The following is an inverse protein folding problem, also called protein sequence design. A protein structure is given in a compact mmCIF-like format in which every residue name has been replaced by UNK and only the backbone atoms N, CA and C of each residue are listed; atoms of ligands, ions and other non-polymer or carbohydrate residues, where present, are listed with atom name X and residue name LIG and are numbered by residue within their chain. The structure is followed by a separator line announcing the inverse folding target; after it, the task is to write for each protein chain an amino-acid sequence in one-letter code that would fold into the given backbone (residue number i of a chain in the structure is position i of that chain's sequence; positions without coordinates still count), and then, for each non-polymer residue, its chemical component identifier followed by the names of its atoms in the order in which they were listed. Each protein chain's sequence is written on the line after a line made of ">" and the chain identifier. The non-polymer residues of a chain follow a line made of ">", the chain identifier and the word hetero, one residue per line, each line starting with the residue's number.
data_IF_399210137724
#
_entry.id   IF_399210137724
#
_cell.length_a   1.000
_cell.length_b   1.000
_cell.length_c   1.000
_cell.angle_alpha   90.00
_cell.angle_beta   90.00
_cell.angle_gamma   90.00
#
_symmetry.space_group_name_H-M   'P 1'
#
loop_
_entity.id
_entity.type
_entity.pdbx_description
1 polymer ?
#
# COMPACT_ATOMS: atom_id res chain seq x y z
N UNK A 1 3.78 -22.09 31.05
CA UNK A 1 3.71 -20.66 30.32
C UNK A 1 4.78 -21.24 29.00
N UNK A 2 4.15 -20.57 27.95
CA UNK A 2 4.92 -21.12 26.43
C UNK A 2 5.90 -20.05 26.77
N UNK A 3 7.39 -19.85 26.72
CA UNK A 3 8.36 -18.73 26.16
C UNK A 3 7.75 -18.21 24.97
N UNK A 4 8.30 -16.50 25.39
CA UNK A 4 7.52 -16.17 23.82
C UNK A 4 8.72 -16.46 22.67
N UNK A 5 8.51 -16.72 21.80
CA UNK A 5 9.15 -17.23 20.39
C UNK A 5 9.96 -15.88 19.77
N UNK A 6 9.33 -14.98 20.10
CA UNK A 6 9.88 -13.37 19.56
C UNK A 6 9.74 -12.27 20.44
N UNK A 7 11.60 -12.31 20.98
CA UNK A 7 11.47 -11.21 22.14
C UNK A 7 12.34 -10.07 21.26
N UNK A 8 11.27 -8.64 21.44
CA UNK A 8 11.19 -7.39 21.43
C UNK A 8 12.20 -6.74 22.26
N UNK A 9 13.51 -6.26 22.02
CA UNK A 9 14.24 -5.36 22.15
C UNK A 9 14.98 -3.88 21.20
N UNK A 10 14.32 -2.99 21.65
CA UNK A 10 14.18 -1.71 20.78
C UNK A 10 15.23 -0.91 21.66
N UNK A 11 16.17 -0.35 20.68
CA UNK A 11 17.13 0.68 20.91
C UNK A 11 16.48 2.42 21.49
N UNK A 12 17.18 2.69 21.47
CA UNK A 12 16.64 4.59 21.88
C UNK A 12 15.78 5.09 21.03
N UNK A 13 16.71 5.27 19.75
CA UNK A 13 16.56 5.72 18.77
C UNK A 13 15.56 5.28 18.27
N UNK A 14 14.79 4.27 18.34
CA UNK A 14 13.83 2.91 18.05
C UNK A 14 12.32 3.41 18.68
N UNK A 15 12.43 4.06 20.06
CA UNK A 15 11.65 4.10 21.43
C UNK A 15 11.49 5.23 20.71
N UNK A 16 12.43 6.40 20.67
CA UNK A 16 12.08 7.57 20.49
C UNK A 16 11.25 7.51 19.26
N UNK A 17 11.35 7.50 17.99
CA UNK A 17 11.36 7.16 16.27
C UNK A 17 9.41 6.85 16.64
N UNK A 18 9.09 5.79 17.61
CA UNK A 18 7.97 5.15 17.76
C UNK A 18 7.04 5.88 18.49
N UNK A 19 7.49 6.89 20.07
CA UNK A 19 7.38 7.83 20.52
C UNK A 19 6.72 9.24 19.97
N UNK A 20 7.46 9.30 19.37
CA UNK A 20 7.30 10.60 18.16
C UNK A 20 6.17 10.12 17.14
N UNK A 21 6.04 9.08 16.37
CA UNK A 21 4.97 9.03 15.66
C UNK A 21 3.53 8.76 16.26
N UNK A 22 3.66 8.03 17.44
CA UNK A 22 2.04 8.30 18.39
C UNK A 22 2.01 9.94 18.63
N UNK A 23 2.83 10.59 19.05
CA UNK A 23 2.43 11.62 19.86
C UNK A 23 2.34 12.65 18.29
N UNK A 24 2.74 12.70 17.08
CA UNK A 24 2.63 13.54 15.98
C UNK A 24 1.07 12.76 15.31
N UNK A 25 0.45 11.82 15.53
CA UNK A 25 -1.24 11.54 15.70
C UNK A 25 -1.60 11.77 13.90
N UNK A 26 -0.47 11.59 13.18
CA UNK A 26 -0.41 11.95 11.31
C UNK A 26 -0.41 11.06 10.94
N UNK A 27 -0.20 9.88 11.62
CA UNK A 27 0.48 8.31 10.79
C UNK A 27 -1.10 7.28 10.54
N UNK A 28 -0.78 6.81 9.85
CA UNK A 28 -1.95 5.78 9.77
C UNK A 28 -2.38 5.18 11.26
N UNK A 29 -3.67 4.76 11.40
CA UNK A 29 -3.95 4.56 12.45
C UNK A 29 -3.41 3.08 12.84
N UNK A 30 -3.31 1.72 11.84
CA UNK A 30 -2.33 1.13 11.98
C UNK A 30 -0.99 1.03 12.26
N UNK A 31 -0.36 1.84 11.77
CA UNK A 31 0.85 2.43 12.48
C UNK A 31 0.84 2.63 13.83
N UNK A 32 0.25 3.43 14.10
CA UNK A 32 0.03 3.74 15.85
C UNK A 32 0.28 2.87 16.38
N UNK A 33 -1.30 1.60 15.85
CA UNK A 33 -1.20 0.82 16.74
C UNK A 33 -0.21 -0.22 16.57
N UNK A 34 0.70 -0.64 16.05
CA UNK A 34 1.84 -1.00 15.80
C UNK A 34 3.12 -0.57 16.94
N UNK A 35 2.72 0.68 16.70
CA UNK A 35 4.23 1.29 17.04
C UNK A 35 4.07 0.84 19.00
N UNK A 36 2.43 1.21 19.16
CA UNK A 36 2.53 1.08 20.38
C UNK A 36 2.31 -0.74 21.20
N UNK A 37 2.20 -1.32 20.47
CA UNK A 37 2.42 -2.65 20.60
C UNK A 37 3.65 -2.78 21.21
N UNK A 38 4.71 -2.38 19.88
CA UNK A 38 5.95 -2.55 20.35
C UNK A 38 6.93 -1.95 21.60
N UNK A 39 6.11 -0.46 21.63
CA UNK A 39 6.66 -0.28 23.34
C UNK A 39 6.46 -1.33 24.06
N UNK A 40 5.07 -1.15 24.34
CA UNK A 40 4.61 -2.08 25.52
C UNK A 40 5.57 -3.47 25.25
N UNK A 41 5.43 -4.13 24.18
CA UNK A 41 6.44 -5.51 23.93
C UNK A 41 7.77 -5.22 24.28
N UNK A 42 7.94 -4.61 25.03
CA UNK A 42 9.60 -4.15 24.76
C UNK A 42 10.32 -4.83 26.12
N UNK A 43 11.12 -5.36 25.96
CA UNK A 43 12.04 -6.27 26.94
C UNK A 43 13.09 -5.53 27.41
N UNK A 44 13.46 -4.79 26.95
CA UNK A 44 14.62 -4.31 27.01
C UNK A 44 15.00 -3.26 28.45
N UNK A 45 16.27 -2.89 28.74
CA UNK A 45 16.17 -2.26 30.27
C UNK A 45 15.53 -1.20 30.06
N UNK A 46 14.92 0.08 29.31
CA UNK A 46 14.10 0.83 29.81
C UNK A 46 12.47 0.45 28.88
N UNK A 47 12.39 -1.19 28.36
CA UNK A 47 10.81 -1.44 28.09
C UNK A 47 9.88 -1.16 29.42
N UNK A 48 8.36 -1.59 29.04
CA UNK A 48 7.59 -1.84 29.53
C UNK A 48 7.08 -3.14 30.00
N UNK A 49 7.64 -3.75 29.62
CA UNK A 49 7.59 -5.52 29.59
C UNK A 49 6.23 -6.12 30.04
N UNK A 50 5.24 -5.54 29.20
CA UNK A 50 3.98 -5.88 29.14
C UNK A 50 3.75 -7.52 28.51
N UNK A 51 2.86 -8.44 29.04
CA UNK A 51 2.21 -9.42 28.81
C UNK A 51 1.59 -9.29 27.30
N UNK A 52 1.18 -10.40 26.60
CA UNK A 52 0.93 -10.26 25.76
C UNK A 52 -0.64 -9.78 25.86
N UNK A 53 -1.67 -10.52 26.93
CA UNK A 53 -3.08 -10.35 27.48
C UNK A 53 -3.24 -9.11 27.62
N UNK A 54 -2.31 -8.52 28.49
CA UNK A 54 -1.82 -7.01 28.90
C UNK A 54 -2.01 -6.08 27.87
N UNK A 55 -1.49 -6.11 26.54
CA UNK A 55 -1.54 -5.22 25.79
C UNK A 55 -2.60 -5.79 24.92
N UNK A 56 -3.22 -6.71 24.38
CA UNK A 56 -4.22 -7.15 23.80
C UNK A 56 -5.36 -6.03 24.64
N UNK A 57 -5.84 -6.29 25.92
CA UNK A 57 -6.85 -5.54 26.91
C UNK A 57 -6.51 -4.22 26.73
N UNK A 58 -5.51 -3.55 26.95
CA UNK A 58 -5.09 -2.07 26.87
C UNK A 58 -5.22 -1.51 25.31
N UNK A 59 -5.36 -1.95 24.05
CA UNK A 59 -5.46 -2.10 22.99
C UNK A 59 -6.34 -2.26 21.83
N UNK A 60 -7.05 -3.15 22.58
CA UNK A 60 -8.59 -3.37 22.05
C UNK A 60 -8.17 -4.60 20.82
N UNK A 61 -6.99 -5.22 20.68
CA UNK A 61 -6.48 -5.50 19.94
C UNK A 61 -6.46 -7.59 20.25
N UNK A 62 -5.80 -8.74 19.55
CA UNK A 62 -5.62 -10.17 19.65
C UNK A 62 -4.41 -10.00 19.55
N UNK A 63 -4.13 -11.43 20.27
CA UNK A 63 -2.35 -12.35 20.36
C UNK A 63 -2.03 -12.60 19.10
N UNK A 64 -2.81 -12.84 18.23
CA UNK A 64 -1.93 -12.90 17.13
C UNK A 64 -1.26 -11.63 15.91
N UNK A 65 -2.60 -10.41 16.25
CA UNK A 65 -1.61 -9.18 15.98
C UNK A 65 -0.79 -9.05 16.47
N UNK A 66 -0.56 -8.92 17.96
CA UNK A 66 0.66 -8.59 18.86
C UNK A 66 1.68 -9.59 18.33
N UNK A 67 1.56 -11.25 18.15
CA UNK A 67 2.76 -12.12 17.80
C UNK A 67 2.86 -11.72 16.46
N UNK A 68 2.50 -11.11 15.44
CA UNK A 68 2.79 -11.03 14.53
C UNK A 68 3.47 -9.46 14.19
N UNK A 69 3.45 -8.48 14.81
CA UNK A 69 3.90 -7.46 15.08
C UNK A 69 5.43 -7.96 15.35
N UNK A 70 5.57 -8.27 16.67
CA UNK A 70 6.57 -8.62 17.07
C UNK A 70 7.54 -9.68 16.42
N UNK A 71 7.01 -10.71 15.50
CA UNK A 71 7.75 -11.46 14.71
C UNK A 71 8.40 -10.86 13.39
N UNK A 72 7.64 -9.66 12.63
CA UNK A 72 7.75 -8.75 12.15
C UNK A 72 8.86 -7.77 12.21
N UNK A 73 8.66 -7.44 13.52
CA UNK A 73 10.29 -6.67 14.16
C UNK A 73 11.47 -7.80 13.76
N UNK A 74 11.36 -9.05 14.73
CA UNK A 74 12.59 -9.44 14.80
C UNK A 74 13.10 -10.10 13.58
N UNK A 75 12.10 -10.58 12.24
CA UNK A 75 12.46 -11.01 11.47
C UNK A 75 13.42 -9.89 10.32
N UNK A 76 12.19 -8.65 10.07
CA UNK A 76 12.75 -7.54 9.07
C UNK A 76 12.68 -6.42 9.57
N UNK A 77 12.45 -6.09 10.70
CA UNK A 77 12.82 -4.91 11.25
C UNK A 77 11.88 -3.66 11.15
N UNK A 78 12.24 -2.47 12.26
CA UNK A 78 11.32 -1.40 12.48
C UNK A 78 10.74 -0.78 11.26
N UNK A 79 11.55 -0.74 10.32
CA UNK A 79 10.99 -0.45 8.63
C UNK A 79 9.87 -1.03 7.97
N UNK A 80 10.11 -2.32 8.07
CA UNK A 80 8.50 -2.94 7.52
C UNK A 80 8.01 -3.66 8.37
N UNK A 81 7.82 -3.06 9.94
CA UNK A 81 6.40 -3.26 10.50
C UNK A 81 5.68 -1.89 10.64
N UNK A 82 6.60 -0.83 10.40
CA UNK A 82 5.60 0.45 10.12
C UNK A 82 5.28 0.24 8.03
N UNK A 83 5.53 0.06 7.78
CA UNK A 83 5.46 0.38 6.34
C UNK A 83 4.49 -0.53 6.14
N UNK A 84 3.46 -0.31 4.91
CA UNK A 84 2.76 -1.34 4.07
C UNK A 84 3.04 -1.88 3.22
N UNK A 85 3.22 -3.21 2.93
CA UNK A 85 3.69 -4.08 2.51
C UNK A 85 2.89 -3.47 1.01
N UNK A 86 3.84 -2.97 -0.31
CA UNK A 86 3.30 -2.66 -1.65
C UNK A 86 2.90 -4.55 -2.57
N UNK A 87 1.86 -4.18 -3.10
CA UNK A 87 1.34 -5.11 -3.93
C UNK A 87 2.23 -5.28 -4.99
N UNK A 88 3.23 -6.10 -5.46
CA UNK A 88 3.79 -6.02 -6.75
C UNK A 88 3.04 -6.46 -7.85
N UNK A 89 1.87 -7.09 -7.67
CA UNK A 89 0.85 -7.35 -9.30
C UNK A 89 -0.28 -6.39 -8.95
N UNK A 90 -1.15 -5.91 -9.36
CA UNK A 90 -2.28 -5.67 -9.13
C UNK A 90 -3.38 -5.93 -9.26
N UNK A 91 -4.52 -5.96 -8.48
CA UNK A 91 -5.50 -7.37 -7.89
C UNK A 91 -6.10 -7.52 -8.84
N UNK A 92 -6.21 -6.37 -11.00
CA UNK A 92 -6.99 -6.07 -11.68
C UNK A 92 -6.11 -5.68 -12.31
N UNK A 93 -5.80 -6.85 -13.52
CA UNK A 93 -4.73 -6.45 -15.11
C UNK A 93 -5.31 -5.20 -15.53
N UNK A 94 -4.56 -4.40 -15.68
CA UNK A 94 -5.23 -3.23 -16.31
C UNK A 94 -5.12 -3.72 -17.84
N UNK A 95 -6.37 -2.64 -18.17
CA UNK A 95 -7.18 -2.78 -19.75
C UNK A 95 -6.28 -2.53 -20.64
N UNK A 96 -5.40 -1.01 -20.21
CA UNK A 96 -4.40 -0.85 -21.38
C UNK A 96 -3.02 -1.48 -21.28
N UNK A 97 -2.53 -2.99 -21.35
CA UNK A 97 -1.28 -3.21 -21.20
C UNK A 97 -0.44 -2.44 -21.86
N UNK A 98 0.76 -3.01 -21.81
CA UNK A 98 2.02 -2.06 -22.45
C UNK A 98 1.91 -2.40 -23.99
N UNK A 99 1.19 -2.80 -24.54
CA UNK A 99 0.64 -3.09 -26.34
C UNK A 99 -1.02 -2.33 -26.85
N UNK A 100 -1.44 -2.48 -25.98
CA UNK A 100 -2.95 -1.26 -25.82
C UNK A 100 -2.13 -0.06 -25.55
N UNK A 101 -1.96 0.05 -24.64
CA UNK A 101 -0.89 1.56 -24.93
C UNK A 101 -0.60 1.89 -26.11
N UNK A 102 0.59 2.00 -26.33
CA UNK A 102 0.96 1.88 -27.59
C UNK A 102 0.38 2.07 -28.54
N UNK A 103 -0.52 1.27 -28.79
CA UNK A 103 -1.57 1.56 -29.93
C UNK A 103 -3.08 2.62 -29.61
N UNK A 104 -3.30 2.79 -28.44
CA UNK A 104 -4.25 3.96 -28.13
C UNK A 104 -3.68 4.95 -28.35
N UNK A 105 -1.55 5.27 -28.54
CA UNK A 105 -0.89 6.26 -28.28
C UNK A 105 -1.16 6.39 -29.88
N UNK A 106 -0.49 5.49 -30.45
CA UNK A 106 -0.44 6.03 -32.15
C UNK A 106 -2.02 6.39 -32.56
N UNK A 107 -3.28 6.33 -32.24
CA UNK A 107 -4.66 6.01 -32.63
C UNK A 107 -4.56 7.33 -32.20
N UNK A 108 -4.35 7.96 -31.07
CA UNK A 108 -4.31 9.46 -30.71
C UNK A 108 -3.36 10.57 -31.26
N UNK A 109 -2.32 9.92 -31.62
CA UNK A 109 -1.52 10.75 -32.61
C UNK A 109 -1.84 10.73 -34.02
N UNK A 110 -2.86 9.90 -34.90
CA UNK A 110 -3.22 9.77 -36.00
C UNK A 110 -4.31 10.78 -36.20
N UNK A 111 -4.55 10.80 -37.59
CA UNK A 111 -6.08 11.51 -37.97
C UNK A 111 -6.79 11.19 -37.82
N UNK A 112 -7.70 12.34 -37.19
CA UNK A 112 -9.03 11.79 -36.43
C UNK A 112 -10.32 11.43 -37.66
N UNK A 113 -11.02 10.17 -37.76
CA UNK A 113 -12.08 10.13 -38.66
C UNK A 113 -12.72 11.10 -39.68
N UNK A 114 -13.74 10.65 -40.56
CA UNK A 114 -14.10 11.82 -41.49
C UNK A 114 -15.48 12.17 -40.11
N UNK A 115 -15.65 13.35 -40.46
CA UNK A 115 -16.44 14.37 -39.96
C UNK A 115 -16.40 15.18 -38.14
N UNK A 116 -14.60 14.83 -38.18
CA UNK A 116 -14.20 15.18 -36.93
C UNK A 116 -13.08 15.79 -37.03
N UNK A 117 -13.06 17.00 -36.85
CA UNK A 117 -11.84 17.67 -36.36
C UNK A 117 -10.75 17.22 -35.54
N UNK A 118 -10.87 16.56 -34.57
CA UNK A 118 -10.18 16.27 -33.47
C UNK A 118 -10.32 14.99 -33.03
N UNK A 119 -9.17 14.43 -32.15
CA UNK A 119 -9.46 13.33 -31.36
C UNK A 119 -10.32 13.64 -29.58
N UNK A 120 -11.48 13.44 -29.52
CA UNK A 120 -12.10 13.32 -28.09
C UNK A 120 -11.97 12.25 -27.37
N UNK A 121 -11.80 11.88 -25.67
CA UNK A 121 -11.52 10.85 -25.36
C UNK A 121 -12.98 9.71 -25.36
N UNK A 122 -14.06 10.55 -25.72
CA UNK A 122 -15.33 9.43 -26.24
C UNK A 122 -15.08 9.04 -27.49
N UNK A 123 -14.34 9.65 -28.67
CA UNK A 123 -14.48 8.65 -29.70
C UNK A 123 -13.13 7.76 -29.49
N UNK A 124 -11.98 8.36 -29.13
CA UNK A 124 -11.20 7.66 -28.68
C UNK A 124 -11.43 5.82 -28.10
N UNK A 125 -12.32 5.60 -27.32
CA UNK A 125 -12.79 4.84 -26.78
C UNK A 125 -13.50 4.32 -27.51
N UNK A 126 -14.58 4.33 -28.21
CA UNK A 126 -14.80 3.82 -29.39
C UNK A 126 -14.23 2.84 -30.63
N UNK A 127 -14.06 3.69 -30.65
CA UNK A 127 -12.39 3.26 -31.69
C UNK A 127 -11.20 2.56 -31.04
N UNK A 128 -10.72 2.63 -30.54
CA UNK A 128 -10.41 0.98 -29.42
C UNK A 128 -10.75 -0.11 -28.99
N UNK A 129 -12.33 0.47 -28.83
CA UNK A 129 -13.09 -0.79 -28.95
C UNK A 129 -13.36 -1.59 -30.15
N UNK A 130 -13.73 -1.06 -31.17
CA UNK A 130 -13.99 -1.08 -32.37
C UNK A 130 -12.98 -1.96 -33.58
N UNK A 131 -11.48 -1.23 -32.98
CA UNK A 131 -10.57 -1.80 -33.54
C UNK A 131 -9.92 -3.37 -32.85
N UNK A 132 -10.94 -3.52 -31.95
CA UNK A 132 -10.34 -4.77 -30.92
C UNK A 132 -9.24 -4.83 -30.19
N UNK A 133 -8.67 -3.62 -29.70
CA UNK A 133 -7.40 -3.28 -28.96
C UNK A 133 -8.06 -2.95 -27.68
N UNK A 134 -8.78 -3.67 -27.24
CA UNK A 134 -9.16 -4.13 -26.03
C UNK A 134 -10.59 -4.20 -25.72
N UNK A 135 -11.14 -4.79 -25.23
CA UNK A 135 -12.85 -5.49 -25.00
C UNK A 135 -14.02 -4.17 -24.70
N UNK A 136 -13.54 -3.72 -23.56
CA UNK A 136 -14.26 -2.44 -23.65
C UNK A 136 -13.44 -1.29 -22.71
N UNK A 137 -13.67 -0.43 -23.03
CA UNK A 137 -13.10 1.02 -22.33
C UNK A 137 -14.17 2.15 -22.10
N UNK A 138 -14.24 2.98 -21.12
CA UNK A 138 -14.74 4.25 -20.61
C UNK A 138 -13.63 5.39 -20.53
N UNK A 139 -14.18 6.68 -21.19
CA UNK A 139 -13.57 7.24 -21.81
C UNK A 139 -12.51 8.03 -20.46
N UNK A 140 -12.88 8.20 -19.46
CA UNK A 140 -12.23 8.09 -18.06
C UNK A 140 -10.82 7.32 -18.32
N UNK A 141 -10.69 6.13 -18.69
CA UNK A 141 -9.70 5.15 -18.76
C UNK A 141 -8.63 5.33 -19.62
N UNK A 142 -9.56 6.05 -20.95
CA UNK A 142 -8.81 6.01 -21.85
C UNK A 142 -7.47 7.27 -21.76
N UNK A 143 -8.43 8.79 -21.27
CA UNK A 143 -7.62 9.97 -20.73
C UNK A 143 -6.64 9.80 -19.45
N UNK A 144 -6.59 8.48 -18.89
CA UNK A 144 -5.93 8.37 -17.27
C UNK A 144 -4.95 7.65 -18.37
N UNK A 145 -4.95 6.97 -19.03
CA UNK A 145 -4.07 5.78 -19.68
C UNK A 145 -3.08 6.49 -20.82
N UNK A 146 -3.87 7.89 -21.53
CA UNK A 146 -2.77 9.07 -22.11
C UNK A 146 -1.83 9.73 -21.34
N UNK A 147 -2.69 9.93 -19.93
CA UNK A 147 -1.70 11.06 -19.25
C UNK A 147 -0.65 10.55 -18.45
N UNK A 148 -0.10 8.85 -18.58
CA UNK A 148 0.93 7.92 -18.13
C UNK A 148 1.49 7.60 -19.41
N UNK A 149 1.38 8.71 -20.50
CA UNK A 149 2.42 8.47 -21.38
C UNK A 149 3.06 9.76 -21.75
N UNK A 150 2.69 10.62 -21.15
CA UNK A 150 3.56 12.20 -21.69
C UNK A 150 3.71 12.55 -20.31
#
# INVERSE_FOLDING_TARGET
>A
MAAKKFIVELDAGERERLSALISKGKALANAILKARILLKSDQGEHGERWKDEEICEALDTNISMVTRVREKLVTQGLDAVLSRKKRLTPPIKPIFDGKAQAQLTALACSTPPEGHARWSLRLLADKVVELEIVPAAHFNTVGRALKKTI
#
